data_IF_605042127869
#
_entry.id   IF_605042127869
#
_cell.length_a   1.000
_cell.length_b   1.000
_cell.length_c   1.000
_cell.angle_alpha   90.00
_cell.angle_beta   90.00
_cell.angle_gamma   90.00
#
_symmetry.space_group_name_H-M   'P 1'
#
loop_
_entity.id
_entity.type
_entity.pdbx_description
1 polymer ?
#
# COMPACT_ATOMS: atom_id res chain seq x y z
N UNK A 1 -14.86 -4.55 -6.83
CA UNK A 1 -15.71 -4.25 -5.39
C UNK A 1 -14.98 -2.91 -4.94
N UNK A 2 -16.21 -2.34 -4.75
CA UNK A 2 -15.66 -0.80 -3.86
C UNK A 2 -15.98 -1.22 -2.21
N UNK A 3 -15.14 -0.77 -1.37
CA UNK A 3 -15.40 -0.61 0.05
C UNK A 3 -14.77 0.46 0.60
N UNK A 4 -15.42 1.40 1.68
CA UNK A 4 -15.08 2.70 2.36
C UNK A 4 -14.22 2.29 3.46
N UNK A 5 -12.91 2.89 3.97
CA UNK A 5 -12.24 2.03 5.59
C UNK A 5 -11.88 3.37 6.26
N UNK A 6 -11.64 3.24 7.28
CA UNK A 6 -11.05 4.06 8.10
C UNK A 6 -9.77 4.30 7.94
N UNK A 7 -8.91 5.06 7.64
CA UNK A 7 -7.64 4.78 7.82
C UNK A 7 -7.17 5.16 9.21
N UNK A 8 -5.98 4.07 9.92
CA UNK A 8 -5.63 3.86 11.00
C UNK A 8 -4.11 4.37 10.96
N UNK A 9 -3.49 5.34 11.76
CA UNK A 9 -1.75 5.13 11.84
C UNK A 9 -1.06 6.17 10.98
N UNK A 10 0.20 6.74 10.87
CA UNK A 10 0.54 7.54 10.38
C UNK A 10 1.81 7.63 8.81
N UNK A 11 1.34 6.28 8.79
CA UNK A 11 2.59 5.94 7.65
C UNK A 11 2.53 6.48 6.61
N UNK A 12 1.37 7.25 5.88
CA UNK A 12 1.07 7.67 4.55
C UNK A 12 0.40 9.28 4.85
N UNK A 13 0.45 10.06 6.45
CA UNK A 13 1.06 11.57 6.43
C UNK A 13 1.86 11.50 5.62
N UNK A 14 1.96 13.03 5.34
CA UNK A 14 0.50 13.62 5.70
C UNK A 14 -0.68 14.40 4.69
N UNK A 15 -0.52 13.41 3.43
CA UNK A 15 -1.92 12.55 2.58
C UNK A 15 -2.63 11.79 2.66
N UNK A 16 -2.52 11.30 4.12
CA UNK A 16 -3.65 10.35 4.41
C UNK A 16 -3.50 10.06 6.48
N UNK A 17 -4.05 11.17 7.00
CA UNK A 17 -3.86 11.07 8.13
C UNK A 17 -4.88 10.21 9.07
N UNK A 18 -4.27 9.98 10.08
CA UNK A 18 -5.04 8.81 11.14
C UNK A 18 -6.54 9.68 11.44
N UNK A 19 -7.63 8.75 11.26
CA UNK A 19 -9.25 9.53 10.82
C UNK A 19 -9.59 9.73 9.87
N UNK A 20 -9.15 9.99 8.30
CA UNK A 20 -9.50 9.68 7.54
C UNK A 20 -10.54 8.51 6.49
N UNK A 21 -10.98 8.93 5.92
CA UNK A 21 -11.81 7.76 5.16
C UNK A 21 -11.57 7.41 3.43
N UNK A 22 -10.80 6.38 3.32
CA UNK A 22 -10.81 6.38 1.69
C UNK A 22 -11.49 5.24 0.91
N UNK A 23 -12.26 5.21 0.06
CA UNK A 23 -12.70 4.69 -1.07
C UNK A 23 -11.52 3.71 -1.62
N UNK A 24 -11.79 2.53 -1.49
CA UNK A 24 -10.72 1.52 -1.90
C UNK A 24 -11.81 0.79 -3.41
N UNK A 25 -11.14 0.76 -4.48
CA UNK A 25 -11.76 -0.41 -5.62
C UNK A 25 -10.24 -1.91 -5.70
N UNK A 26 -10.98 -2.89 -6.11
CA UNK A 26 -10.24 -3.97 -6.55
C UNK A 26 -9.81 -3.66 -7.66
N UNK A 27 -8.39 -3.42 -8.13
CA UNK A 27 -7.83 -3.65 -9.59
C UNK A 27 -7.21 -5.03 -9.54
N UNK A 28 -7.16 -5.32 -11.10
CA UNK A 28 -6.28 -6.23 -11.49
C UNK A 28 -4.96 -5.99 -11.36
N UNK A 29 -4.10 -6.82 -10.77
CA UNK A 29 -2.80 -6.82 -10.60
C UNK A 29 -2.04 -6.21 -11.73
N UNK A 30 -2.37 -6.37 -12.95
CA UNK A 30 -1.45 -5.45 -14.34
C UNK A 30 -1.67 -4.30 -14.46
N UNK A 31 -2.85 -3.81 -13.64
CA UNK A 31 -3.14 -2.30 -13.73
C UNK A 31 -2.51 -1.65 -12.80
N UNK A 32 -1.74 -2.34 -11.42
CA UNK A 32 -0.73 -1.23 -10.54
C UNK A 32 0.28 -1.13 -11.31
N UNK A 33 0.55 0.54 -10.90
CA UNK A 33 1.72 1.48 -11.64
C UNK A 33 2.19 2.02 -10.11
N UNK A 34 3.65 2.18 -10.71
CA UNK A 34 4.72 2.87 -9.91
C UNK A 34 3.96 4.98 -9.22
N UNK A 35 4.07 4.93 -8.64
CA UNK A 35 3.11 6.06 -7.64
C UNK A 35 1.38 5.62 -7.37
N UNK A 36 1.09 4.64 -7.51
CA UNK A 36 -0.46 4.30 -7.25
C UNK A 36 -0.25 4.11 -5.47
N UNK A 37 -2.04 4.54 -4.86
CA UNK A 37 -1.67 4.39 -3.37
C UNK A 37 -2.61 2.75 -3.66
N UNK A 38 -1.64 1.78 -2.87
CA UNK A 38 -2.57 0.50 -3.14
C UNK A 38 -2.71 0.51 -1.01
N UNK A 39 -4.01 0.10 -1.15
CA UNK A 39 -3.90 -1.08 0.04
C UNK A 39 -3.55 -2.50 -0.20
N UNK A 40 -2.69 -3.05 1.24
CA UNK A 40 -1.90 -4.32 0.72
C UNK A 40 -2.28 -5.26 2.10
N UNK A 41 -2.79 -6.71 1.74
CA UNK A 41 -3.13 -7.51 2.86
C UNK A 41 -1.92 -8.29 3.17
N UNK A 42 -1.29 -7.79 4.16
CA UNK A 42 0.11 -8.46 4.53
C UNK A 42 -0.14 -9.01 5.65
N UNK A 43 0.63 -10.22 5.20
CA UNK A 43 0.11 -11.32 6.40
C UNK A 43 -0.14 -11.05 7.53
N UNK A 44 1.78 -10.38 8.29
CA UNK A 44 1.40 -9.74 9.38
C UNK A 44 0.90 -8.65 10.04
N UNK A 45 1.05 -7.29 9.50
CA UNK A 45 0.61 -6.46 9.22
C UNK A 45 -0.96 -5.97 9.01
N UNK A 46 -1.76 -6.72 8.34
CA UNK A 46 -3.02 -6.86 8.02
C UNK A 46 -3.26 -5.75 7.14
N UNK A 47 -4.69 -4.92 7.09
CA UNK A 47 -4.28 -3.83 5.68
C UNK A 47 -3.36 -2.67 6.18
N UNK A 48 -2.63 -2.75 5.51
CA UNK A 48 -1.70 -1.57 4.85
C UNK A 48 -2.03 -0.03 3.87
N UNK A 49 -1.51 0.72 4.00
CA UNK A 49 -1.56 1.51 2.84
C UNK A 49 -0.06 1.77 2.74
N UNK A 50 0.30 1.61 0.94
CA UNK A 50 1.65 2.28 0.68
C UNK A 50 1.29 2.91 -0.07
N UNK A 51 2.46 3.47 -1.07
CA UNK A 51 2.77 3.96 -2.07
C UNK A 51 3.57 2.93 -3.29
N UNK A 52 3.04 2.82 -4.27
CA UNK A 52 3.75 1.78 -4.99
C UNK A 52 5.24 2.59 -5.41
N UNK A 53 6.14 2.47 -5.29
CA UNK A 53 7.46 2.96 -5.76
C UNK A 53 8.46 2.04 -6.94
N UNK A 54 7.64 0.76 -7.24
CA UNK A 54 8.46 0.10 -8.42
C UNK A 54 7.94 -1.08 -8.67
N UNK A 55 8.01 -1.72 -10.03
CA UNK A 55 7.65 -3.37 -9.51
C UNK A 55 9.21 -3.65 -10.56
N UNK A 56 9.50 -5.12 -9.94
CA UNK A 56 10.61 -5.51 -9.72
C UNK A 56 10.46 -6.33 -11.14
N UNK A 57 11.49 -7.19 -11.71
CA UNK A 57 11.60 -7.82 -13.17
C UNK A 57 10.76 -9.14 -12.90
N UNK A 58 10.95 -9.48 -11.48
CA UNK A 58 9.99 -10.60 -11.16
C UNK A 58 8.57 -10.26 -10.75
N UNK A 59 8.34 -9.56 -11.42
CA UNK A 59 6.76 -8.61 -11.21
C UNK A 59 6.31 -8.23 -9.47
N UNK A 60 7.22 -8.37 -8.71
CA UNK A 60 7.02 -8.12 -7.06
C UNK A 60 6.87 -6.57 -7.26
N UNK A 61 6.20 -6.08 -5.81
CA UNK A 61 6.35 -4.82 -6.06
C UNK A 61 6.37 -4.01 -4.82
N UNK A 62 7.45 -3.49 -5.07
CA UNK A 62 8.34 -2.40 -3.43
C UNK A 62 7.32 -1.53 -3.17
N UNK A 63 7.25 -1.43 -2.28
CA UNK A 63 6.17 -0.09 -1.52
C UNK A 63 7.12 0.65 -0.85
N UNK A 64 6.46 2.08 -0.70
CA UNK A 64 7.08 3.14 0.60
C UNK A 64 6.12 3.83 1.06
N UNK A 65 5.92 3.65 2.72
CA UNK A 65 5.59 5.25 3.08
C UNK A 65 5.97 6.59 2.66
N UNK A 66 4.58 7.42 2.92
CA UNK A 66 5.47 8.40 3.05
C UNK A 66 5.99 9.66 3.92
N UNK A 67 5.53 8.70 5.30
CA UNK A 67 6.24 8.78 6.73
C UNK A 67 7.48 8.67 6.76
N UNK A 68 8.52 9.22 7.55
CA UNK A 68 9.78 8.86 7.31
C UNK A 68 9.71 7.70 8.50
N UNK A 69 9.47 7.05 9.29
CA UNK A 69 9.04 6.13 10.04
C UNK A 69 8.10 5.05 9.66
N UNK A 70 7.41 4.73 8.27
CA UNK A 70 6.77 4.05 7.72
C UNK A 70 7.84 2.84 7.43
N UNK A 71 6.74 1.62 8.24
CA UNK A 71 7.40 0.47 7.81
C UNK A 71 7.04 0.06 6.47
N UNK A 72 7.87 -0.20 5.42
CA UNK A 72 7.43 -0.24 3.84
C UNK A 72 8.68 -1.76 3.52
N UNK A 73 8.54 -1.49 2.18
CA UNK A 73 9.32 -2.63 1.45
C UNK A 73 11.24 -2.23 2.02
N UNK A 74 11.65 -1.77 2.65
CA UNK A 74 13.22 -1.17 3.18
C UNK A 74 12.94 -2.59 4.19
N UNK A 75 12.00 -2.81 4.69
CA UNK A 75 11.72 -3.82 6.14
C UNK A 75 11.64 -5.00 5.71
N UNK A 76 10.42 -5.51 4.74
CA UNK A 76 10.06 -6.35 4.59
C UNK A 76 10.22 -6.83 2.98
N UNK A 77 10.99 -6.25 2.47
CA UNK A 77 10.99 -6.18 1.31
C UNK A 77 9.87 -6.39 -0.26
N UNK A 78 9.84 -6.99 -1.60
CA UNK A 78 9.12 -6.88 -2.03
C UNK A 78 7.65 -7.68 -1.98
N UNK A 79 6.57 -7.52 -2.08
CA UNK A 79 5.49 -8.40 -2.12
C UNK A 79 4.78 -8.38 -3.35
N UNK A 80 4.56 -9.64 -3.33
CA UNK A 80 3.88 -10.69 -4.35
C UNK A 80 2.77 -9.64 -4.95
N UNK A 81 1.94 -9.66 -6.51
CA UNK A 81 0.90 -9.02 -7.24
C UNK A 81 -0.44 -9.28 -6.08
N UNK A 82 -1.02 -10.34 -5.44
CA UNK A 82 -1.96 -11.12 -4.81
C UNK A 82 -2.52 -10.40 -3.58
N UNK A 83 -1.23 -9.69 -2.91
CA UNK A 83 -1.68 -9.24 -1.89
C UNK A 83 -2.37 -8.00 -2.13
N UNK A 84 -2.35 -7.43 -3.29
CA UNK A 84 -2.60 -5.80 -3.75
C UNK A 84 -4.23 -5.79 -3.90
#
# INVERSE_FOLDING_TARGET
>A
MLKIIRITGKSMEPLYRDGDYALLWTARPHRVRPRDIVAIRHPTLGLIFKRVERITDSGHIEVRGLHPHSTDSRSFGALPPDLI
#
